data_IF_746874813924
#
_entry.id   IF_746874813924
#
_cell.length_a   1.000
_cell.length_b   1.000
_cell.length_c   1.000
_cell.angle_alpha   90.00
_cell.angle_beta   90.00
_cell.angle_gamma   90.00
#
_symmetry.space_group_name_H-M   'P 1'
#
loop_
_entity.id
_entity.type
_entity.pdbx_description
1 polymer ?
#
# COMPACT_ATOMS: atom_id res chain seq x y z
N UNK A 1 -8.43 -11.06 20.36
CA UNK A 1 -7.13 -11.03 19.50
C UNK A 1 -7.03 -11.92 18.64
N UNK A 2 -7.49 -12.19 17.19
CA UNK A 2 -7.65 -12.58 16.46
C UNK A 2 -6.34 -12.25 15.25
N UNK A 3 -5.16 -13.17 15.81
CA UNK A 3 -3.90 -13.24 14.78
C UNK A 3 -3.86 -14.08 13.59
N UNK A 4 -3.68 -13.01 12.19
CA UNK A 4 -3.00 -13.78 10.97
C UNK A 4 -3.10 -15.23 10.90
N UNK A 5 -4.06 -15.53 10.26
CA UNK A 5 -4.43 -16.63 9.29
C UNK A 5 -4.74 -15.94 7.66
N UNK A 6 -3.80 -15.69 6.83
CA UNK A 6 -4.40 -15.15 5.58
C UNK A 6 -5.20 -16.17 5.45
N UNK A 7 -6.35 -16.56 5.33
CA UNK A 7 -7.52 -17.45 4.49
C UNK A 7 -7.48 -17.00 3.22
N UNK A 8 -7.54 -18.48 2.17
CA UNK A 8 -7.86 -18.57 1.11
C UNK A 8 -8.52 -17.59 0.14
N UNK A 9 -9.94 -16.97 0.95
CA UNK A 9 -10.63 -16.20 0.14
C UNK A 9 -10.07 -14.86 0.31
N UNK A 10 -9.36 -14.35 1.81
CA UNK A 10 -8.52 -13.03 1.72
C UNK A 10 -7.60 -12.96 0.37
N UNK A 11 -6.77 -14.26 -0.09
CA UNK A 11 -6.04 -14.22 -1.27
C UNK A 11 -6.83 -14.43 -2.62
N UNK A 12 -7.57 -14.62 -2.76
CA UNK A 12 -8.65 -15.02 -4.09
C UNK A 12 -9.65 -13.58 -3.97
N UNK A 13 -9.94 -13.03 -2.79
CA UNK A 13 -10.30 -11.73 -2.93
C UNK A 13 -9.62 -10.52 -3.72
N UNK A 14 -8.41 -10.43 -2.98
CA UNK A 14 -7.11 -9.34 -3.39
C UNK A 14 -6.54 -9.66 -4.34
N UNK A 15 -6.20 -10.64 -5.18
CA UNK A 15 -5.88 -11.43 -6.19
C UNK A 15 -5.97 -10.08 -7.07
N UNK A 16 -7.54 -9.77 -7.09
CA UNK A 16 -7.98 -9.32 -8.49
C UNK A 16 -7.88 -7.92 -7.71
N UNK A 17 -8.01 -6.89 -6.90
CA UNK A 17 -7.82 -5.66 -6.68
C UNK A 17 -6.61 -5.02 -6.73
N UNK A 18 -6.84 -4.18 -7.26
CA UNK A 18 -5.78 -2.97 -8.38
C UNK A 18 -6.17 -1.56 -7.36
N UNK A 19 -5.36 -0.41 -7.32
CA UNK A 19 -5.26 0.30 -6.44
C UNK A 19 -5.08 1.68 -7.37
N UNK A 20 -5.27 2.74 -7.92
CA UNK A 20 -4.58 3.67 -8.38
C UNK A 20 -4.60 4.38 -7.22
N UNK A 21 -3.11 5.12 -7.25
CA UNK A 21 -2.94 5.99 -6.31
C UNK A 21 -1.89 7.53 -6.72
N UNK A 22 -1.70 8.26 -5.73
CA UNK A 22 -1.18 9.40 -6.62
C UNK A 22 0.29 9.56 -5.95
N UNK A 23 1.20 9.00 -6.68
CA UNK A 23 2.50 9.49 -6.32
C UNK A 23 3.18 10.14 -5.66
N UNK A 24 3.87 11.09 -5.06
CA UNK A 24 5.03 12.06 -4.48
C UNK A 24 6.56 11.63 -4.54
N UNK A 25 7.34 12.92 -4.78
CA UNK A 25 8.90 12.48 -4.67
C UNK A 25 9.08 11.84 -3.45
N UNK A 26 8.66 11.99 -2.30
CA UNK A 26 8.96 11.43 -1.10
C UNK A 26 8.56 9.63 -1.22
N UNK A 27 8.00 9.81 -1.65
CA UNK A 27 7.77 8.12 -1.86
C UNK A 27 8.57 7.18 -2.69
N UNK A 28 9.47 7.97 -3.34
CA UNK A 28 10.65 6.97 -3.87
C UNK A 28 12.14 6.69 -2.90
N UNK A 29 11.69 7.61 -1.70
CA UNK A 29 12.74 6.85 -0.47
C UNK A 29 12.32 6.44 0.99
N UNK A 30 10.48 5.88 0.72
CA UNK A 30 9.86 4.62 1.26
C UNK A 30 10.34 3.89 1.80
N UNK A 31 11.14 3.17 3.08
CA UNK A 31 11.57 2.53 3.41
C UNK A 31 11.05 1.62 4.55
N UNK A 32 10.08 2.17 5.61
CA UNK A 32 9.23 1.12 5.94
C UNK A 32 7.73 1.73 6.71
N UNK A 33 7.15 1.02 7.34
CA UNK A 33 6.19 1.66 7.70
C UNK A 33 4.79 1.90 7.27
N UNK A 34 3.96 2.32 7.80
CA UNK A 34 2.84 2.76 6.89
C UNK A 34 3.28 4.24 6.43
N UNK A 35 2.95 4.29 5.17
CA UNK A 35 3.61 5.35 4.11
C UNK A 35 2.77 6.82 4.31
N UNK A 36 3.58 7.65 4.80
CA UNK A 36 3.49 9.20 4.72
C UNK A 36 3.41 10.08 4.31
N UNK A 37 3.10 10.77 3.36
CA UNK A 37 3.49 12.49 2.54
C UNK A 37 3.97 13.24 3.48
N UNK A 38 5.32 13.54 2.88
CA UNK A 38 5.73 14.76 3.76
C UNK A 38 6.14 15.46 2.37
N UNK A 39 6.00 15.38 1.26
CA UNK A 39 6.11 15.66 -0.04
C UNK A 39 4.86 16.50 -0.41
N UNK A 40 4.92 17.63 -1.00
CA UNK A 40 4.16 18.51 -1.61
C UNK A 40 3.81 18.16 -3.36
N UNK A 41 5.01 17.77 -3.32
CA UNK A 41 5.48 17.68 -5.67
C UNK A 41 5.00 16.04 -5.81
N UNK A 42 3.67 16.11 -6.47
CA UNK A 42 3.17 15.20 -7.37
C UNK A 42 3.94 14.70 -8.38
N UNK A 43 4.56 13.44 -8.50
CA UNK A 43 5.31 13.45 -9.68
C UNK A 43 4.15 12.28 -10.99
N UNK A 44 3.03 11.36 -10.70
CA UNK A 44 1.83 11.07 -11.37
C UNK A 44 1.37 10.45 -10.43
N UNK A 45 0.24 9.06 -11.52
CA UNK A 45 0.21 8.52 -10.92
C UNK A 45 0.36 6.72 -10.90
N UNK A 46 0.05 5.67 -10.07
CA UNK A 46 0.45 4.59 -9.93
C UNK A 46 -0.30 3.54 -9.87
N UNK A 47 -0.47 2.15 -10.34
CA UNK A 47 -1.61 1.49 -10.01
C UNK A 47 -0.96 0.03 -9.36
N UNK A 48 -1.31 0.06 -8.38
CA UNK A 48 -0.70 -1.05 -7.49
C UNK A 48 -1.70 -2.40 -7.07
N UNK A 49 -1.24 -3.03 -6.79
CA UNK A 49 -2.31 -4.52 -6.38
C UNK A 49 -2.03 -4.51 -5.18
N UNK A 50 -3.36 -4.57 -4.68
CA UNK A 50 -3.39 -4.55 -2.98
C UNK A 50 -3.34 -6.65 -2.51
N UNK A 51 -2.72 -6.87 -1.80
CA UNK A 51 -2.37 -8.03 -1.71
C UNK A 51 -2.63 -8.08 -0.05
N UNK A 52 -3.26 -7.40 1.20
CA UNK A 52 -3.96 -7.40 2.31
C UNK A 52 -4.18 -6.38 2.78
N UNK A 53 -4.50 -6.18 4.51
CA UNK A 53 -5.13 -5.26 4.91
C UNK A 53 -4.29 -5.63 6.74
N UNK A 54 -4.14 -4.17 7.61
CA UNK A 54 -4.05 -4.44 9.14
C UNK A 54 -4.45 -3.53 9.34
N UNK A 55 -3.91 -3.51 10.95
CA UNK A 55 -3.98 -2.42 11.77
C UNK A 55 -2.76 -2.33 12.54
N UNK A 56 -1.80 -1.30 12.52
CA UNK A 56 -0.92 -0.84 13.20
C UNK A 56 -0.58 0.16 13.87
N UNK A 57 -0.49 0.53 15.20
CA UNK A 57 -0.55 1.35 16.48
C UNK A 57 -2.35 2.04 15.83
N UNK A 58 -3.48 1.67 15.92
CA UNK A 58 -4.55 1.94 15.41
C UNK A 58 -4.73 2.73 14.50
N UNK A 59 -3.89 2.55 13.23
CA UNK A 59 -4.27 2.93 12.34
C UNK A 59 -4.60 1.61 10.89
N UNK A 60 -5.15 1.73 10.50
CA UNK A 60 -5.64 0.64 9.59
C UNK A 60 -4.84 0.89 8.38
N UNK A 61 -4.38 0.06 7.34
CA UNK A 61 -3.43 0.00 6.19
C UNK A 61 -4.04 -0.94 5.42
N UNK A 62 -3.57 -0.91 4.63
CA UNK A 62 -3.24 -1.73 2.97
C UNK A 62 -1.86 -1.80 2.77
N UNK A 63 -1.75 -3.30 3.18
CA UNK A 63 -0.39 -3.90 2.20
C UNK A 63 -0.58 -4.28 0.63
N UNK A 64 0.35 -3.57 0.24
CA UNK A 64 0.51 -3.34 -1.47
C UNK A 64 1.81 -3.92 -2.23
N UNK A 65 1.32 -4.77 -2.96
CA UNK A 65 2.57 -4.97 -3.89
C UNK A 65 2.91 -4.15 -5.32
N UNK A 66 3.65 -3.33 -5.41
CA UNK A 66 4.81 -2.64 -6.41
C UNK A 66 5.10 -3.49 -7.08
N UNK A 67 5.36 -2.84 -8.43
CA UNK A 67 5.89 -3.42 -9.51
C UNK A 67 6.82 -2.35 -10.25
N UNK A 68 7.60 -2.29 -9.19
CA UNK A 68 8.85 -1.26 -9.60
C UNK A 68 10.60 -2.30 -9.27
N UNK A 69 10.26 -3.36 -9.08
CA UNK A 69 11.40 -4.66 -9.18
C UNK A 69 11.78 -4.84 -7.34
N UNK A 70 12.82 -5.41 -6.85
CA UNK A 70 13.13 -6.11 -5.49
C UNK A 70 14.15 -4.65 -5.04
N UNK A 71 14.31 -4.05 -6.23
CA UNK A 71 15.48 -2.91 -5.60
C UNK A 71 14.64 -1.99 -5.24
N UNK A 72 13.77 -1.43 -4.92
CA UNK A 72 12.15 -0.82 -4.16
C UNK A 72 11.71 -1.33 -3.15
N UNK A 73 12.22 -0.15 -1.59
CA UNK A 73 11.79 -0.69 -0.63
C UNK A 73 12.25 -2.01 -0.36
N UNK A 74 11.23 -1.68 0.91
CA UNK A 74 11.44 -3.58 1.81
C UNK A 74 10.59 -4.63 0.79
N UNK A 75 11.23 -5.56 0.45
CA UNK A 75 10.79 -6.54 -0.46
C UNK A 75 9.24 -6.18 -1.81
N UNK A 76 9.82 -5.28 -2.06
CA UNK A 76 8.42 -5.03 -3.72
C UNK A 76 7.41 -4.57 -2.78
N UNK A 77 7.10 -4.64 -1.11
CA UNK A 77 5.51 -4.51 -0.75
C UNK A 77 5.97 -3.09 0.08
N UNK A 78 4.71 -2.08 -0.06
CA UNK A 78 4.40 -1.58 1.00
C UNK A 78 3.47 -1.16 2.13
N UNK A 79 3.22 -0.70 2.62
CA UNK A 79 1.97 -0.60 3.63
C UNK A 79 1.53 0.97 3.52
N UNK A 80 0.36 1.19 3.39
CA UNK A 80 -0.33 2.61 2.99
C UNK A 80 -1.75 2.91 3.97
N UNK A 81 -1.86 3.86 4.47
CA UNK A 81 -3.21 3.83 5.44
C UNK A 81 -4.27 3.63 4.59
N UNK A 82 -5.15 2.99 5.32
CA UNK A 82 -6.56 2.74 4.51
C UNK A 82 -7.97 3.91 5.05
N UNK A 83 -8.49 4.18 3.95
CA UNK A 83 -9.46 5.42 4.75
C UNK A 83 -8.83 6.57 4.73
N UNK A 84 -8.30 7.17 4.14
CA UNK A 84 -7.51 8.59 3.94
C UNK A 84 -7.59 8.79 2.50
N UNK A 85 -8.24 10.11 2.65
CA UNK A 85 -8.16 11.07 1.17
C UNK A 85 -6.58 11.06 -0.21
N UNK A 86 -5.83 9.99 0.25
CA UNK A 86 -4.51 9.87 -0.81
C UNK A 86 -4.76 8.79 -1.82
N UNK A 87 -6.56 8.52 -1.91
CA UNK A 87 -6.61 7.89 -3.08
C UNK A 87 -8.04 8.21 -3.69
N UNK A 88 -7.93 8.11 -5.02
CA UNK A 88 -9.05 8.25 -6.07
C UNK A 88 -10.10 7.29 -5.93
N UNK A 89 -11.15 7.67 -5.82
CA UNK A 89 -12.26 6.19 -6.00
C UNK A 89 -11.95 5.91 -7.33
N UNK A 90 -11.88 4.34 -7.61
CA UNK A 90 -12.29 3.84 -9.19
C UNK A 90 -13.10 2.69 -8.73
#
# INVERSE_FOLDING_TARGET
MKSHLIDLWTIISYRRLKMKMNVYLDFFSYKSEIYKRTSRKKIGTHVVKIIGWGVEDDVKYWLVANSWGTQWGDKVFFKIRRGGGEFGNY
#
